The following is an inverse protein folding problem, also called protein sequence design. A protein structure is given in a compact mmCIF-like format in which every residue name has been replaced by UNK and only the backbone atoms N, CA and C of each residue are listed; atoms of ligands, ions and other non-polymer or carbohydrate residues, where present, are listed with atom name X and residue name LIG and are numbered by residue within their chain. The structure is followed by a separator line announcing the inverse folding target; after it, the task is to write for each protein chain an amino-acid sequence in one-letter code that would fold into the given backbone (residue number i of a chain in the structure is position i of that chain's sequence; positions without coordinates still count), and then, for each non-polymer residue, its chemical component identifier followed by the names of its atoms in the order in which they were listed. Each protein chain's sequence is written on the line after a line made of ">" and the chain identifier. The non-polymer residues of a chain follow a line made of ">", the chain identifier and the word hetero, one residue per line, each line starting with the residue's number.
data_IF_708396531975
#
_entry.id   IF_708396531975
#
_cell.length_a   1.000
_cell.length_b   1.000
_cell.length_c   1.000
_cell.angle_alpha   90.00
_cell.angle_beta   90.00
_cell.angle_gamma   90.00
#
_symmetry.space_group_name_H-M   'P 1'
#
loop_
_entity.id
_entity.type
_entity.pdbx_description
1 polymer ?
#
# COMPACT_ATOMS: atom_id res chain seq x y z
N UNK A 1 -4.76 4.35 -3.84
CA UNK A 1 -4.82 3.23 -2.55
C UNK A 1 -6.03 2.39 -3.39
N UNK A 2 -5.47 0.86 -3.15
CA UNK A 2 -5.95 -0.27 -3.82
C UNK A 2 -6.03 -1.45 -3.14
N UNK A 3 -7.44 -2.36 -3.33
CA UNK A 3 -6.75 -3.55 -2.81
C UNK A 3 -6.42 -4.19 -4.05
N UNK A 4 -4.86 -5.19 -3.66
CA UNK A 4 -4.73 -6.00 -4.48
C UNK A 4 -4.09 -7.34 -3.48
N UNK A 5 -3.55 -7.86 -4.07
CA UNK A 5 -3.26 -9.58 -3.78
C UNK A 5 -1.56 -9.16 -3.96
N UNK A 6 -1.33 -8.68 -2.75
CA UNK A 6 -0.16 -8.68 -2.16
C UNK A 6 0.80 -9.44 -1.69
N UNK A 7 2.36 -9.90 -2.19
CA UNK A 7 3.02 -11.00 -1.99
C UNK A 7 3.48 -10.59 -0.05
N UNK A 8 3.28 -11.88 0.68
CA UNK A 8 4.25 -11.56 2.07
C UNK A 8 5.84 -11.32 2.07
N UNK A 9 6.02 -10.54 3.17
CA UNK A 9 7.68 -10.26 3.06
C UNK A 9 8.85 -11.94 3.17
N UNK A 10 8.03 -12.90 4.42
CA UNK A 10 9.48 -13.72 4.61
C UNK A 10 8.86 -15.09 3.78
N UNK A 11 8.34 -14.90 2.69
CA UNK A 11 8.00 -16.43 2.46
C UNK A 11 7.10 -16.45 1.29
N UNK A 12 6.48 -17.70 0.93
CA UNK A 12 6.00 -17.55 -0.07
C UNK A 12 3.94 -17.44 0.08
N UNK A 13 3.31 -17.04 -0.98
CA UNK A 13 1.73 -16.63 -0.94
C UNK A 13 1.78 -15.17 -0.63
N UNK A 14 0.56 -14.92 -0.49
CA UNK A 14 0.06 -13.60 -0.76
C UNK A 14 -1.55 -13.34 -0.18
N UNK A 15 -1.64 -12.38 0.07
CA UNK A 15 -3.31 -11.76 0.63
C UNK A 15 -3.49 -10.61 -0.13
N UNK A 16 -5.13 -10.07 0.02
CA UNK A 16 -5.94 -9.29 -0.29
C UNK A 16 -6.03 -8.52 0.70
N UNK A 17 -5.23 -6.94 0.29
CA UNK A 17 -4.77 -6.35 1.51
C UNK A 17 -5.32 -4.58 0.46
N UNK A 18 -5.43 -3.58 1.57
CA UNK A 18 -5.10 -2.62 0.46
C UNK A 18 -3.83 -1.98 0.81
N UNK A 19 -3.37 -1.21 -0.61
CA UNK A 19 -2.14 -1.00 -0.31
C UNK A 19 -2.18 0.64 -1.15
N UNK A 20 -0.71 1.11 -0.92
CA UNK A 20 -0.61 2.49 -1.68
C UNK A 20 0.52 2.09 -3.09
N UNK A 21 -0.06 3.04 -4.22
CA UNK A 21 0.80 2.47 -5.46
C UNK A 21 1.44 3.70 -5.26
N UNK A 22 2.93 3.41 -5.28
CA UNK A 22 3.95 4.57 -5.72
C UNK A 22 4.47 4.88 -6.95
N UNK A 23 4.14 3.64 -7.99
CA UNK A 23 5.06 3.90 -8.91
C UNK A 23 4.65 2.83 -9.79
N UNK A 24 4.44 2.99 -10.98
CA UNK A 24 3.84 1.89 -12.07
C UNK A 24 5.10 1.85 -13.10
N UNK A 25 5.49 1.01 -13.55
CA UNK A 25 6.43 0.80 -14.61
C UNK A 25 6.18 -0.53 -15.54
N UNK A 26 7.07 -0.67 -16.62
CA UNK A 26 6.23 -1.66 -17.82
C UNK A 26 5.22 -1.24 -18.79
N UNK A 27 4.75 -2.16 -19.39
CA UNK A 27 3.35 -1.91 -20.14
C UNK A 27 2.64 -3.48 -20.21
N UNK A 28 1.49 -2.64 -20.71
CA UNK A 28 0.71 -4.22 -21.02
C UNK A 28 0.73 -5.52 -19.86
N UNK A 29 0.63 -6.71 -20.33
CA UNK A 29 0.27 -7.80 -19.17
C UNK A 29 1.27 -7.74 -18.65
N UNK A 30 2.77 -7.19 -18.45
CA UNK A 30 3.91 -7.16 -17.92
C UNK A 30 3.91 -6.45 -17.42
N UNK A 31 3.30 -5.01 -16.60
CA UNK A 31 3.39 -4.04 -16.19
C UNK A 31 3.00 -4.50 -14.69
N UNK A 32 3.64 -3.67 -13.36
CA UNK A 32 3.81 -4.20 -12.49
C UNK A 32 3.75 -2.49 -11.73
N UNK A 33 3.38 -2.40 -10.44
CA UNK A 33 3.20 -1.62 -9.78
C UNK A 33 4.48 -2.08 -8.14
N UNK A 34 4.54 -0.43 -7.73
CA UNK A 34 5.77 -0.49 -6.42
C UNK A 34 4.32 -0.01 -5.77
N UNK A 35 4.48 -1.06 -4.37
CA UNK A 35 3.68 -0.16 -3.46
C UNK A 35 3.90 -0.44 -1.69
N UNK A 36 3.49 0.60 -1.29
CA UNK A 36 3.09 0.13 0.39
C UNK A 36 2.30 -0.27 0.86
N UNK A 37 2.12 -1.55 2.06
CA UNK A 37 1.32 -2.31 2.05
C UNK A 37 0.65 -1.46 3.63
N UNK A 38 -1.06 -1.20 3.57
CA UNK A 38 -1.73 -0.70 4.46
C UNK A 38 -2.04 -1.79 5.47
N UNK A 39 -2.04 -1.55 7.10
CA UNK A 39 -2.31 -2.88 7.86
C UNK A 39 -3.42 -1.93 8.85
N UNK A 40 -4.10 -2.73 9.78
CA UNK A 40 -4.84 -2.43 10.66
C UNK A 40 -4.07 -2.59 11.84
N UNK A 41 -2.96 -3.26 12.12
CA UNK A 41 -1.99 -4.04 13.03
C UNK A 41 -1.18 -2.87 13.31
N UNK A 42 -1.71 -1.52 14.70
CA UNK A 42 -0.47 -0.75 15.59
C UNK A 42 0.87 -1.72 15.51
N UNK A 43 1.92 -0.74 14.34
CA UNK A 43 3.14 -1.12 14.92
C UNK A 43 4.17 -0.38 15.54
N UNK A 44 3.71 0.63 16.37
CA UNK A 44 4.17 1.34 17.08
C UNK A 44 5.02 2.79 16.52
N UNK A 45 6.03 2.93 16.95
CA UNK A 45 6.76 4.05 16.46
C UNK A 45 8.25 3.32 15.77
N UNK A 46 7.95 2.17 15.25
CA UNK A 46 8.61 1.56 14.61
C UNK A 46 9.11 2.36 13.08
N UNK A 47 10.23 2.72 12.82
CA UNK A 47 10.38 3.09 11.48
C UNK A 47 9.74 2.92 10.30
N UNK A 48 9.41 3.83 9.46
CA UNK A 48 8.34 3.39 8.50
C UNK A 48 7.13 3.39 8.44
N UNK A 49 6.88 3.52 10.07
CA UNK A 49 5.25 3.09 9.89
C UNK A 49 4.77 4.78 10.09
N UNK A 50 3.53 5.05 9.04
CA UNK A 50 2.64 6.39 9.23
C UNK A 50 1.39 5.87 9.26
N UNK A 51 0.71 6.44 10.73
CA UNK A 51 -0.61 6.21 10.55
C UNK A 51 -1.32 7.19 9.46
N UNK A 52 -2.28 6.66 8.92
CA UNK A 52 -3.42 7.36 8.35
C UNK A 52 -4.33 7.75 9.11
N UNK A 53 -5.45 8.90 8.30
CA UNK A 53 -6.56 9.60 8.30
C UNK A 53 -7.37 8.35 8.87
N UNK A 54 -7.94 8.45 9.86
CA UNK A 54 -9.24 7.46 10.25
C UNK A 54 -10.26 7.09 9.24
N UNK A 55 -10.75 6.20 8.66
CA UNK A 55 -11.70 5.77 7.27
C UNK A 55 -10.64 5.71 6.26
N UNK A 56 -9.66 6.13 6.04
CA UNK A 56 -8.60 6.04 4.77
C UNK A 56 -8.61 4.80 3.87
N UNK A 57 -9.27 3.74 4.47
CA UNK A 57 -9.36 2.22 3.49
C UNK A 57 -10.14 2.00 3.46
N UNK A 58 -11.58 2.86 4.36
CA UNK A 58 -13.09 2.80 3.96
C UNK A 58 -13.40 1.34 4.61
N UNK A 59 -12.75 1.36 6.01
CA UNK A 59 -13.63 -0.11 6.45
C UNK A 59 -14.35 0.20 7.89
N UNK A 60 -15.59 -0.84 7.44
CA UNK A 60 -16.56 -0.70 7.86
C UNK A 60 -16.78 -0.63 9.40
N UNK A 61 -15.66 -0.99 10.13
CA UNK A 61 -14.86 -0.74 11.71
C UNK A 61 -14.86 0.73 11.90
N UNK A 62 -14.31 1.53 11.18
CA UNK A 62 -13.26 3.02 11.58
C UNK A 62 -12.13 2.53 12.14
N UNK A 63 -11.29 1.49 11.93
CA UNK A 63 -10.32 1.44 12.45
C UNK A 63 -9.04 1.93 12.25
N UNK A 64 -8.30 2.77 13.05
CA UNK A 64 -6.96 3.21 12.36
C UNK A 64 -6.17 1.98 11.10
N UNK A 65 -5.79 2.77 10.55
CA UNK A 65 -4.69 1.76 9.30
C UNK A 65 -3.55 2.53 9.40
N UNK A 66 -2.13 1.77 9.18
CA UNK A 66 -1.46 1.97 9.12
C UNK A 66 -0.20 1.93 7.91
N UNK A 67 0.32 3.00 7.06
CA UNK A 67 1.06 2.44 5.58
C UNK A 67 2.33 2.04 6.23
N UNK A 68 2.73 0.96 5.27
CA UNK A 68 4.16 0.48 6.01
C UNK A 68 5.27 0.73 4.61
N UNK A 69 6.37 1.69 5.01
CA UNK A 69 7.08 2.26 3.80
C UNK A 69 8.71 1.87 4.18
N UNK A 70 8.75 0.56 4.95
CA UNK A 70 10.67 0.06 5.24
C UNK A 70 10.23 -1.19 4.30
N UNK A 71 9.17 -1.21 3.54
CA UNK A 71 8.92 -2.94 2.79
C UNK A 71 7.86 -3.01 1.60
N UNK A 72 8.56 -2.31 0.80
CA UNK A 72 7.97 -1.99 -0.46
C UNK A 72 7.71 -3.52 -1.05
N UNK A 73 6.43 -3.84 -1.74
CA UNK A 73 6.47 -4.85 -2.95
C UNK A 73 6.15 -4.43 -4.26
N UNK A 74 6.46 -5.21 -4.91
CA UNK A 74 6.23 -5.19 -6.76
C UNK A 74 5.22 -6.21 -6.59
N UNK A 75 4.00 -5.59 -7.11
CA UNK A 75 2.65 -6.22 -7.44
C UNK A 75 2.50 -6.26 -9.39
N UNK A 76 1.93 -7.62 -9.75
CA UNK A 76 1.40 -7.16 -11.05
C UNK A 76 -0.06 -6.31 -10.99
N UNK A 77 0.46 -5.39 -12.38
CA UNK A 77 -1.23 -4.82 -12.18
C UNK A 77 -2.51 -5.56 -12.30
N UNK A 78 -2.68 -6.71 -12.51
CA UNK A 78 -3.60 -7.69 -13.13
C UNK A 78 -4.13 -7.92 -11.88
N UNK A 79 -3.25 -8.25 -10.65
CA UNK A 79 -3.41 -8.57 -9.15
C UNK A 79 -4.47 -7.32 -8.25
N UNK A 80 -4.48 -6.26 -9.28
CA UNK A 80 -5.40 -4.89 -8.17
C UNK A 80 -6.66 -5.28 -8.49
N UNK A 81 -7.31 -5.02 -7.57
CA UNK A 81 -9.19 -5.61 -7.44
C UNK A 81 -10.19 -4.45 -7.06
N UNK A 82 -9.91 -3.50 -6.15
CA UNK A 82 -11.02 -2.64 -6.01
C UNK A 82 -10.10 -1.41 -5.62
N UNK A 83 -10.67 0.04 -6.29
CA UNK A 83 -10.04 1.15 -6.01
C UNK A 83 -10.41 1.72 -4.39
N UNK A 84 -9.44 1.80 -3.76
CA UNK A 84 -10.38 2.72 -2.35
C UNK A 84 -10.40 3.88 -2.58
N UNK A 85 -9.12 4.77 -2.69
CA UNK A 85 -9.15 6.45 -3.15
C UNK A 85 -8.20 7.07 -3.04
N UNK A 86 -7.80 8.09 -3.27
CA UNK A 86 -6.39 8.97 -3.29
C UNK A 86 -6.18 8.80 -1.87
N UNK A 87 -4.89 8.99 -1.26
CA UNK A 87 -4.25 8.78 -0.02
C UNK A 87 -4.45 10.20 0.03
N UNK A 88 -4.59 11.01 1.45
CA UNK A 88 -4.14 12.48 1.84
C UNK A 88 -3.30 12.63 1.47
N UNK A 89 -2.88 14.29 1.32
CA UNK A 89 -1.93 14.65 0.09
C UNK A 89 -0.47 14.92 1.25
N UNK A 90 -0.57 15.14 2.27
CA UNK A 90 0.20 15.34 3.65
C UNK A 90 0.99 14.11 3.70
N UNK A 91 0.49 12.76 3.80
CA UNK A 91 0.89 11.56 3.56
C UNK A 91 1.29 11.07 1.93
N UNK A 92 1.07 11.66 1.29
CA UNK A 92 1.41 11.26 0.22
C UNK A 92 3.18 12.74 -0.01
N UNK A 93 3.02 13.39 0.00
CA UNK A 93 4.34 13.98 -0.06
C UNK A 93 5.63 13.57 0.37
N UNK A 94 4.84 13.07 1.69
CA UNK A 94 6.46 11.95 2.69
C UNK A 94 6.56 11.25 2.34
N UNK A 95 5.86 10.45 1.18
CA UNK A 95 6.60 8.93 0.73
C UNK A 95 6.65 8.93 -0.71
N UNK A 96 5.99 10.21 -1.51
CA UNK A 96 6.17 9.77 -3.60
C UNK A 96 7.56 9.65 -3.84
N UNK A 97 8.77 10.42 -2.88
CA UNK A 97 10.05 9.82 -3.24
C UNK A 97 10.79 8.56 -3.24
N UNK A 98 9.77 7.50 -2.70
CA UNK A 98 9.88 5.77 -2.80
C UNK A 98 9.86 5.49 -3.98
N UNK A 99 8.58 6.50 -4.79
CA UNK A 99 8.18 5.58 -6.08
C UNK A 99 9.30 5.92 -6.92
N UNK A 100 10.61 6.20 -6.94
CA UNK A 100 11.58 7.20 -8.00
C UNK A 100 12.89 6.36 -8.32
N UNK A 101 12.67 5.19 -7.84
CA UNK A 101 14.10 4.04 -8.04
C UNK A 101 13.70 3.31 -9.63
#
# INVERSE_FOLDING_TARGET
>A
MWWADVPYEDGPGSKDRPCLVLSVRGRGRGATALVAKITSKDHGERPGVIALPAGAVGDQRGRRSFLETDELREVRVGAFRRRVGVVDPGVWERVRGLGAG
#
